data_IF_195128195372
#
_entry.id   IF_195128195372
#
_cell.length_a   1.000
_cell.length_b   1.000
_cell.length_c   1.000
_cell.angle_alpha   90.00
_cell.angle_beta   90.00
_cell.angle_gamma   90.00
#
_symmetry.space_group_name_H-M   'P 1'
#
loop_
_entity.id
_entity.type
_entity.pdbx_description
1 polymer ?
#
# COMPACT_ATOMS: atom_id res chain seq x y z
N UNK A 1 -19.97 -12.54 -13.98
CA UNK A 1 -18.87 -12.80 -13.22
C UNK A 1 -17.47 -12.86 -14.20
N UNK A 2 -16.74 -12.15 -14.54
CA UNK A 2 -15.79 -12.65 -15.73
C UNK A 2 -14.62 -13.17 -14.90
N UNK A 3 -14.34 -14.60 -15.33
CA UNK A 3 -12.86 -15.15 -14.40
C UNK A 3 -11.96 -14.81 -14.28
N UNK A 4 -11.77 -14.94 -12.98
CA UNK A 4 -10.15 -13.83 -12.39
C UNK A 4 -9.34 -15.37 -12.77
N UNK A 5 -7.79 -15.47 -13.65
CA UNK A 5 -7.14 -16.43 -13.68
C UNK A 5 -6.12 -16.40 -12.77
N UNK A 6 -5.95 -16.71 -11.46
CA UNK A 6 -4.92 -16.42 -10.59
C UNK A 6 -3.67 -17.39 -10.62
N UNK A 7 -2.67 -16.68 -10.58
CA UNK A 7 -1.78 -17.24 -10.39
C UNK A 7 -0.95 -16.91 -9.01
N UNK A 8 -1.26 -17.56 -7.80
CA UNK A 8 -1.63 -17.54 -6.10
C UNK A 8 -0.08 -17.74 -6.00
N UNK A 9 1.04 -17.86 -6.61
CA UNK A 9 2.54 -17.80 -6.62
C UNK A 9 3.06 -16.22 -6.76
N UNK A 10 2.89 -15.80 -8.06
CA UNK A 10 3.05 -14.59 -8.57
C UNK A 10 2.12 -13.42 -7.69
N UNK A 11 0.70 -13.91 -7.19
CA UNK A 11 0.01 -12.72 -6.53
C UNK A 11 1.06 -12.67 -4.98
N UNK A 12 1.36 -13.76 -4.41
CA UNK A 12 2.25 -13.80 -3.22
C UNK A 12 3.47 -12.87 -3.28
N UNK A 13 3.79 -12.91 -4.16
CA UNK A 13 5.15 -11.90 -4.71
C UNK A 13 5.28 -11.08 -4.49
N UNK A 14 4.01 -10.21 -5.47
CA UNK A 14 3.30 -9.10 -5.58
C UNK A 14 3.04 -8.31 -4.36
N UNK A 15 2.78 -9.28 -3.29
CA UNK A 15 1.99 -8.79 -1.94
C UNK A 15 3.33 -8.44 -1.01
N UNK A 16 4.15 -9.52 -1.27
CA UNK A 16 5.56 -8.78 -0.43
C UNK A 16 6.28 -7.73 -1.01
N UNK A 17 5.91 -7.64 -2.10
CA UNK A 17 6.78 -6.50 -2.47
C UNK A 17 6.21 -5.49 -2.35
N UNK A 18 5.05 -5.34 -2.44
CA UNK A 18 4.04 -4.17 -1.99
C UNK A 18 4.77 -3.90 -0.47
N UNK A 19 4.69 -5.04 0.60
CA UNK A 19 4.93 -5.20 1.88
C UNK A 19 5.97 -4.22 2.31
N UNK A 20 7.40 -4.94 1.27
CA UNK A 20 8.70 -4.15 1.31
C UNK A 20 8.52 -2.81 0.87
N UNK A 21 7.75 -2.02 0.00
CA UNK A 21 7.54 -1.07 -0.61
C UNK A 21 6.94 -0.29 0.95
N UNK A 22 5.83 -0.71 1.14
CA UNK A 22 5.40 0.46 2.54
C UNK A 22 6.10 0.64 3.25
N UNK A 23 6.95 -0.53 4.08
CA UNK A 23 8.00 -0.59 5.21
C UNK A 23 8.86 0.55 5.00
N UNK A 24 9.23 0.66 3.30
CA UNK A 24 10.59 1.71 3.43
C UNK A 24 9.90 2.79 3.39
N UNK A 25 8.46 3.19 2.74
CA UNK A 25 8.17 4.57 2.69
C UNK A 25 7.72 5.11 4.36
N UNK A 26 7.41 3.88 5.02
CA UNK A 26 7.01 4.53 6.66
C UNK A 26 8.27 4.73 7.64
N UNK A 27 9.43 3.83 6.70
CA UNK A 27 10.38 4.30 7.59
C UNK A 27 11.02 5.27 7.10
N UNK A 28 10.88 6.34 5.82
CA UNK A 28 11.15 7.80 5.44
C UNK A 28 10.70 8.32 6.35
N UNK A 29 10.59 9.05 7.72
CA UNK A 29 10.22 9.52 8.44
C UNK A 29 11.16 10.70 8.79
N UNK A 30 11.85 11.33 7.54
CA UNK A 30 12.76 12.54 8.01
C UNK A 30 11.35 13.40 7.90
N UNK A 31 11.64 14.02 9.32
CA UNK A 31 11.19 15.40 9.63
C UNK A 31 12.02 16.57 8.99
N UNK A 32 11.47 17.15 8.34
CA UNK A 32 11.89 18.58 7.67
C UNK A 32 12.26 19.63 9.18
N UNK A 33 13.75 19.70 8.85
CA UNK A 33 13.62 21.24 9.83
C UNK A 33 13.50 22.48 9.82
N UNK A 34 12.75 22.57 11.19
CA UNK A 34 12.25 23.58 11.60
C UNK A 34 12.74 25.02 10.61
N UNK A 35 11.60 25.31 9.58
CA UNK A 35 12.33 26.79 9.04
C UNK A 35 13.16 27.73 9.80
N UNK A 36 13.85 28.15 10.10
CA UNK A 36 14.23 29.46 10.96
C UNK A 36 14.41 30.55 9.82
N UNK A 37 12.81 31.80 9.98
CA UNK A 37 12.70 32.73 9.44
C UNK A 37 11.34 33.02 9.19
N UNK A 38 11.22 34.11 9.06
CA UNK A 38 9.52 34.56 9.05
C UNK A 38 9.00 35.61 7.94
N UNK A 39 9.41 34.62 6.42
CA UNK A 39 9.62 35.01 4.85
C UNK A 39 8.52 34.50 4.44
N UNK A 40 7.67 35.14 3.23
CA UNK A 40 7.02 34.65 2.56
C UNK A 40 7.86 33.15 1.86
N UNK A 41 8.60 33.24 1.11
CA UNK A 41 10.07 31.58 1.10
C UNK A 41 10.12 30.73 2.17
N UNK A 42 10.17 31.36 3.29
CA UNK A 42 9.81 30.62 4.54
C UNK A 42 8.75 29.72 4.37
N UNK A 43 7.19 30.08 4.46
CA UNK A 43 6.01 29.63 4.39
C UNK A 43 5.21 28.78 2.99
N UNK A 44 6.31 29.34 1.89
CA UNK A 44 6.11 27.96 1.05
C UNK A 44 6.78 27.11 0.96
N UNK A 45 8.07 27.10 2.00
CA UNK A 45 8.62 25.75 2.04
C UNK A 45 8.09 24.85 3.30
N UNK A 46 7.38 25.17 3.95
CA UNK A 46 7.23 24.93 4.69
C UNK A 46 5.60 24.22 4.24
N UNK A 47 4.87 24.55 3.66
CA UNK A 47 3.48 24.42 3.02
C UNK A 47 4.38 22.81 2.00
N UNK A 48 5.34 23.00 1.17
CA UNK A 48 5.45 22.09 0.47
C UNK A 48 5.92 20.34 1.55
N UNK A 49 6.65 21.22 2.36
CA UNK A 49 7.22 20.15 3.36
C UNK A 49 5.72 19.37 3.82
N UNK A 50 5.03 19.95 4.56
CA UNK A 50 3.46 19.69 4.93
C UNK A 50 2.77 18.59 3.75
N UNK A 51 2.66 19.58 2.33
CA UNK A 51 1.88 18.71 1.66
C UNK A 51 3.05 17.18 1.04
N UNK A 52 3.83 17.06 1.61
CA UNK A 52 5.04 16.07 1.48
C UNK A 52 4.54 15.01 2.05
N UNK A 53 4.45 14.82 3.45
CA UNK A 53 4.31 14.18 4.54
C UNK A 53 2.38 14.23 4.21
N UNK A 54 1.80 14.18 4.22
CA UNK A 54 0.06 14.70 3.62
C UNK A 54 0.36 13.52 2.40
N UNK A 55 1.02 13.79 1.76
CA UNK A 55 1.38 12.52 -0.04
C UNK A 55 1.57 11.27 0.14
N UNK A 56 2.94 11.25 1.29
CA UNK A 56 3.65 10.49 1.34
C UNK A 56 2.32 9.32 2.43
N UNK A 57 1.35 10.33 3.64
CA UNK A 57 0.87 9.34 4.11
C UNK A 57 -0.48 8.67 3.53
N UNK A 58 -0.45 9.40 2.43
CA UNK A 58 -2.00 8.64 1.20
C UNK A 58 -1.47 7.61 0.51
N UNK A 59 -0.01 7.93 0.49
CA UNK A 59 0.42 6.63 -0.52
C UNK A 59 0.71 6.00 0.64
N UNK A 60 0.95 5.94 1.74
CA UNK A 60 1.07 4.23 2.30
C UNK A 60 -0.10 4.12 2.54
N UNK A 61 -1.13 4.88 3.10
CA UNK A 61 -2.95 3.99 3.14
C UNK A 61 -2.66 3.63 1.99
N UNK A 62 -3.01 4.11 0.74
CA UNK A 62 -3.00 3.45 -0.73
C UNK A 62 -2.61 2.29 -0.58
N UNK A 63 -1.23 1.52 -0.44
CA UNK A 63 -0.37 0.34 -0.42
C UNK A 63 -1.17 -0.38 0.42
N UNK A 64 -1.19 -0.24 1.35
CA UNK A 64 -2.13 -0.52 2.52
C UNK A 64 -3.20 -1.48 2.31
N UNK A 65 -4.12 -0.30 1.58
CA UNK A 65 -5.56 -1.08 0.76
C UNK A 65 -5.04 -2.02 0.12
N UNK A 66 -4.20 -1.47 -1.33
CA UNK A 66 -4.07 -2.71 -2.18
C UNK A 66 -3.93 -3.90 -1.83
N UNK A 67 -2.99 -3.94 -0.78
CA UNK A 67 -2.60 -5.32 -0.36
C UNK A 67 -3.55 -5.94 0.47
N UNK A 68 -4.32 -5.39 1.15
CA UNK A 68 -5.73 -5.53 2.20
C UNK A 68 -6.30 -6.77 0.71
N UNK A 69 -6.95 -5.87 -0.29
CA UNK A 69 -7.53 -6.36 -1.15
C UNK A 69 -7.33 -7.30 -2.15
N UNK A 70 -5.61 -7.44 -2.46
CA UNK A 70 -5.02 -8.62 -3.10
C UNK A 70 -4.94 -9.84 -1.92
N UNK A 71 -5.15 -10.08 -0.78
CA UNK A 71 -5.12 -10.72 0.15
C UNK A 71 -6.59 -10.97 0.32
N UNK A 72 -7.21 -10.44 0.81
CA UNK A 72 -8.54 -10.95 0.22
C UNK A 72 -9.30 -11.87 -1.56
N UNK A 73 -8.44 -11.08 -2.16
CA UNK A 73 -8.91 -11.94 -3.66
C UNK A 73 -8.35 -13.36 -3.27
N UNK A 74 -6.94 -13.38 -2.84
CA UNK A 74 -6.27 -14.95 -2.72
C UNK A 74 -7.14 -15.74 -1.92
N UNK A 75 -7.35 -15.57 -0.56
CA UNK A 75 -8.09 -16.01 0.11
C UNK A 75 -9.65 -16.34 -0.28
N UNK A 76 -10.25 -15.47 -1.00
CA UNK A 76 -11.55 -15.62 -1.52
C UNK A 76 -11.15 -17.04 -2.99
N UNK A 77 -10.69 -16.65 -3.85
CA UNK A 77 -10.09 -18.27 -4.15
C UNK A 77 -9.27 -19.22 -3.59
N UNK A 78 -8.57 -19.33 -2.81
CA UNK A 78 -8.71 -20.70 -1.95
C UNK A 78 -9.99 -21.12 -1.57
N UNK A 79 -10.38 -20.51 -1.31
CA UNK A 79 -11.71 -20.58 -0.58
C UNK A 79 -12.78 -21.18 -1.03
N UNK A 80 -12.67 -20.76 -2.48
CA UNK A 80 -13.59 -21.37 -3.73
C UNK A 80 -13.26 -22.66 -3.90
N UNK A 81 -11.56 -22.66 -4.07
CA UNK A 81 -11.01 -23.89 -5.07
C UNK A 81 -11.68 -25.26 -3.57
N UNK A 82 -11.54 -25.06 -2.54
CA UNK A 82 -11.48 -25.89 -0.88
C UNK A 82 -12.84 -26.28 -1.29
N UNK A 83 -13.72 -25.21 -1.83
CA UNK A 83 -15.23 -25.78 -1.92
C UNK A 83 -15.22 -26.92 -3.03
N UNK A 84 -15.11 -26.57 -3.99
CA UNK A 84 -14.90 -27.13 -5.28
C UNK A 84 -14.42 -28.48 -4.99
N UNK A 85 -13.34 -28.38 -4.78
CA UNK A 85 -13.40 -30.03 -4.64
C UNK A 85 -13.66 -31.09 -3.52
N UNK A 86 -14.10 -30.48 -2.33
CA UNK A 86 -15.38 -31.11 -1.41
C UNK A 86 -16.57 -31.11 -2.04
N UNK A 87 -17.00 -30.25 -3.22
CA UNK A 87 -18.00 -30.80 -3.69
C UNK A 87 -18.13 -31.85 -5.08
N UNK A 88 -17.21 -32.33 -5.11
CA UNK A 88 -16.88 -33.06 -6.34
C UNK A 88 -16.55 -34.98 -5.48
N UNK A 89 -17.57 -35.07 -4.49
CA UNK A 89 -16.93 -36.15 -4.14
C UNK A 89 -18.72 -36.68 -3.77
#
# INVERSE_FOLDING_TARGET
>A
MSEIRLNDTNLMFNISDLKALKQEIDSNDKECDAVRGGGSAVQELEKMANNYKQMKSNISVLIGNTIGFMENVNNSFIGNDHKAAMGFR
#
